data_IF_780694555636
#
_entry.id   IF_780694555636
#
_cell.length_a   1.000
_cell.length_b   1.000
_cell.length_c   1.000
_cell.angle_alpha   90.00
_cell.angle_beta   90.00
_cell.angle_gamma   90.00
#
_symmetry.space_group_name_H-M   'P 1'
#
loop_
_entity.id
_entity.type
_entity.pdbx_description
1 polymer ?
#
# COMPACT_ATOMS: atom_id res chain seq x y z
N UNK A 1 -0.08 -1.01 -19.82
CA UNK A 1 0.78 -2.19 -19.44
C UNK A 1 1.11 -3.20 -20.64
N UNK A 2 2.08 -2.86 -20.66
CA UNK A 2 1.94 -4.47 -22.25
C UNK A 2 3.59 -5.44 -21.26
N UNK A 3 2.50 -6.29 -21.71
CA UNK A 3 3.63 -8.16 -20.86
C UNK A 3 4.32 -8.31 -21.77
N UNK A 4 5.64 -8.53 -21.78
CA UNK A 4 6.30 -9.42 -22.92
C UNK A 4 7.00 -10.58 -22.19
N UNK A 5 7.11 -11.30 -23.18
CA UNK A 5 7.99 -12.92 -22.74
C UNK A 5 9.20 -12.46 -23.60
N UNK A 6 10.00 -12.93 -22.63
CA UNK A 6 11.45 -12.83 -23.06
C UNK A 6 11.96 -14.11 -23.30
N UNK A 7 11.32 -15.23 -23.14
CA UNK A 7 11.38 -16.89 -23.77
C UNK A 7 10.21 -17.57 -23.80
N UNK A 8 10.01 -18.51 -24.15
CA UNK A 8 9.47 -18.86 -24.16
C UNK A 8 8.70 -19.80 -23.12
N UNK A 9 7.57 -18.77 -22.83
CA UNK A 9 6.42 -19.06 -21.31
C UNK A 9 5.19 -19.90 -21.88
N UNK A 10 4.46 -21.02 -21.09
CA UNK A 10 3.12 -20.96 -21.02
C UNK A 10 2.53 -20.36 -20.22
N UNK A 11 1.35 -19.70 -20.50
CA UNK A 11 0.33 -18.89 -19.92
C UNK A 11 -1.04 -19.34 -19.36
N UNK A 12 -1.27 -19.99 -18.50
CA UNK A 12 -2.56 -20.11 -17.83
C UNK A 12 -3.48 -18.97 -17.40
N UNK A 13 -4.86 -18.73 -17.86
CA UNK A 13 -5.53 -17.67 -17.80
C UNK A 13 -6.53 -18.37 -16.85
N UNK A 14 -7.04 -17.67 -15.97
CA UNK A 14 -8.24 -18.09 -15.38
C UNK A 14 -8.92 -16.33 -15.16
N UNK A 15 -10.39 -17.00 -15.36
CA UNK A 15 -11.18 -15.36 -15.35
C UNK A 15 -11.29 -15.10 -13.68
N UNK A 16 -11.74 -13.95 -13.30
CA UNK A 16 -12.23 -13.76 -11.84
C UNK A 16 -12.69 -14.31 -11.45
N UNK A 17 -14.13 -14.28 -12.24
CA UNK A 17 -14.90 -15.16 -11.94
C UNK A 17 -15.38 -16.72 -11.39
N UNK A 18 -14.37 -17.34 -12.66
CA UNK A 18 -14.00 -18.49 -12.22
C UNK A 18 -13.41 -18.81 -10.93
N UNK A 19 -12.09 -18.14 -10.60
CA UNK A 19 -11.11 -17.92 -9.56
C UNK A 19 -11.98 -18.12 -8.54
N UNK A 20 -13.02 -16.96 -8.49
CA UNK A 20 -13.40 -16.55 -6.93
C UNK A 20 -14.56 -18.05 -6.48
N UNK A 21 -15.17 -18.75 -7.84
CA UNK A 21 -16.05 -20.12 -7.63
C UNK A 21 -15.16 -20.98 -7.02
N UNK A 22 -14.29 -21.21 -7.81
CA UNK A 22 -12.97 -22.39 -6.97
C UNK A 22 -12.59 -22.02 -5.74
N UNK A 23 -12.34 -20.83 -5.55
CA UNK A 23 -11.61 -20.39 -4.23
C UNK A 23 -13.09 -20.85 -3.08
N UNK A 24 -13.81 -20.14 -3.22
CA UNK A 24 -15.15 -20.73 -1.95
C UNK A 24 -15.44 -22.13 -2.32
N UNK A 25 -15.12 -22.93 -3.30
CA UNK A 25 -15.95 -24.35 -3.26
C UNK A 25 -14.32 -25.07 -2.52
N UNK A 26 -13.17 -24.70 -3.02
CA UNK A 26 -11.79 -25.55 -2.50
C UNK A 26 -10.84 -24.16 -1.58
N UNK A 27 -11.22 -23.73 -0.14
CA UNK A 27 -10.10 -22.70 0.41
C UNK A 27 -8.54 -23.19 0.08
N UNK A 28 -7.98 -24.12 -0.05
CA UNK A 28 -7.04 -24.39 0.34
C UNK A 28 -6.19 -23.89 -1.10
N UNK A 29 -6.62 -23.81 -2.05
CA UNK A 29 -6.43 -23.28 -3.05
C UNK A 29 -5.58 -21.99 -2.94
N UNK A 30 -6.08 -21.14 -2.18
CA UNK A 30 -5.82 -19.73 -1.93
C UNK A 30 -4.43 -19.71 -1.53
N UNK A 31 -3.77 -20.27 -0.44
CA UNK A 31 -2.76 -20.39 -0.20
C UNK A 31 -1.85 -20.61 -0.78
N UNK A 32 -2.05 -21.64 -2.57
CA UNK A 32 -0.81 -21.88 -2.99
C UNK A 32 -1.21 -20.81 -4.31
N UNK A 33 -1.66 -20.35 -4.47
CA UNK A 33 -2.27 -18.98 -5.36
C UNK A 33 -1.17 -17.70 -4.84
N UNK A 34 -1.46 -17.57 -3.67
CA UNK A 34 -0.84 -16.64 -2.56
C UNK A 34 1.06 -16.63 -3.08
N UNK A 35 1.54 -18.05 -2.87
CA UNK A 35 2.88 -18.34 -2.88
C UNK A 35 3.46 -18.26 -4.22
N UNK A 36 2.53 -18.77 -5.19
CA UNK A 36 2.65 -18.31 -6.77
C UNK A 36 3.38 -16.97 -6.65
N UNK A 37 2.26 -16.16 -6.62
CA UNK A 37 2.12 -14.39 -7.01
C UNK A 37 3.10 -13.97 -6.14
N UNK A 38 3.26 -14.24 -4.66
CA UNK A 38 4.47 -13.68 -4.03
C UNK A 38 5.68 -14.05 -4.71
N UNK A 39 5.67 -15.44 -5.45
CA UNK A 39 7.08 -15.70 -5.57
C UNK A 39 7.84 -14.85 -7.11
N UNK A 40 6.47 -14.62 -7.72
CA UNK A 40 6.70 -13.95 -8.93
C UNK A 40 6.60 -12.03 -9.10
N UNK A 41 7.14 -11.58 -7.59
CA UNK A 41 6.94 -10.35 -6.85
C UNK A 41 8.64 -10.21 -6.77
N UNK A 42 9.28 -9.15 -7.12
CA UNK A 42 10.29 -9.10 -6.37
C UNK A 42 10.80 -8.65 -4.84
N UNK A 43 12.14 -9.21 -4.47
CA UNK A 43 12.31 -8.58 -3.10
C UNK A 43 11.77 -7.37 -2.83
N UNK A 44 12.43 -6.27 -3.17
CA UNK A 44 11.59 -5.09 -2.67
C UNK A 44 9.99 -4.63 -2.52
N UNK A 45 9.33 -5.60 -3.95
CA UNK A 45 7.94 -5.95 -3.52
C UNK A 45 7.32 -6.16 -2.33
N UNK A 46 8.34 -7.57 -1.93
CA UNK A 46 7.78 -8.73 -1.39
C UNK A 46 7.74 -7.44 0.06
N UNK A 47 9.16 -7.00 0.06
CA UNK A 47 9.33 -6.20 1.86
C UNK A 47 8.14 -4.83 1.84
N UNK A 48 7.77 -4.08 0.96
CA UNK A 48 7.12 -3.36 0.81
C UNK A 48 5.49 -3.57 1.04
N UNK A 49 4.79 -4.43 0.56
CA UNK A 49 4.26 -5.27 0.81
C UNK A 49 3.77 -5.80 2.43
N UNK A 50 5.00 -6.48 2.51
CA UNK A 50 4.89 -6.49 4.32
C UNK A 50 5.05 -5.96 5.29
N UNK A 51 5.55 -5.18 4.45
CA UNK A 51 5.69 -3.35 5.19
C UNK A 51 5.06 -2.51 5.35
N UNK A 52 3.57 -2.94 4.71
CA UNK A 52 2.69 -1.50 4.89
C UNK A 52 1.32 -2.00 5.21
N UNK A 53 1.18 -1.52 6.18
CA UNK A 53 0.03 -1.06 7.59
C UNK A 53 -0.91 -0.23 6.79
N UNK A 54 -1.77 -0.68 6.50
CA UNK A 54 -3.22 0.29 6.27
C UNK A 54 -3.90 0.87 7.55
N UNK A 55 -3.36 2.11 7.68
CA UNK A 55 -4.47 2.66 8.73
C UNK A 55 -5.29 4.00 8.30
N UNK A 56 -6.56 3.82 8.76
CA UNK A 56 -7.60 4.75 8.91
C UNK A 56 -7.94 5.57 9.86
N UNK A 57 -7.62 6.71 9.60
CA UNK A 57 -7.91 8.25 10.34
C UNK A 57 -9.37 8.95 10.44
N UNK A 58 -9.55 9.65 12.06
CA UNK A 58 -10.89 10.16 12.03
C UNK A 58 -10.52 11.07 11.51
N UNK A 59 -11.74 12.24 11.12
CA UNK A 59 -11.25 13.75 10.64
C UNK A 59 -11.01 14.44 11.53
N UNK A 60 -9.82 15.31 11.44
CA UNK A 60 -8.88 16.19 12.82
C UNK A 60 -8.25 15.40 13.20
N UNK A 61 -7.74 14.28 13.06
CA UNK A 61 -6.59 13.65 13.52
C UNK A 61 -5.48 13.88 13.10
N UNK A 62 -4.50 14.12 14.21
CA UNK A 62 -2.87 14.13 13.92
C UNK A 62 -2.23 13.36 13.38
N UNK A 63 -2.01 12.66 12.21
CA UNK A 63 -0.83 11.48 11.64
C UNK A 63 0.53 11.76 12.29
N UNK A 64 1.18 13.09 12.42
CA UNK A 64 2.38 13.37 12.86
C UNK A 64 2.16 14.81 13.70
N UNK A 65 3.31 14.72 14.49
CA UNK A 65 3.38 15.75 15.82
C UNK A 65 5.02 16.56 15.03
N UNK A 66 5.15 17.59 14.98
CA UNK A 66 5.79 18.85 14.89
C UNK A 66 7.13 18.17 15.71
N UNK A 67 8.37 17.59 15.68
CA UNK A 67 9.74 17.50 16.81
C UNK A 67 9.23 15.86 17.43
N UNK A 68 8.76 15.34 17.03
CA UNK A 68 8.63 13.78 17.47
C UNK A 68 9.52 12.84 16.26
N UNK A 69 9.82 11.89 17.09
CA UNK A 69 10.72 11.18 16.39
C UNK A 69 9.97 10.36 15.45
N UNK A 70 9.61 10.23 14.09
CA UNK A 70 8.27 8.91 13.25
C UNK A 70 9.70 7.99 12.92
N UNK A 71 9.41 6.97 12.49
CA UNK A 71 10.27 6.04 12.05
C UNK A 71 9.03 5.54 11.11
N UNK A 72 8.24 6.08 10.85
CA UNK A 72 7.23 5.94 9.60
C UNK A 72 6.94 6.57 8.18
N UNK A 73 6.76 6.54 7.27
CA UNK A 73 6.34 6.56 5.96
C UNK A 73 5.06 6.50 5.88
N UNK A 74 3.97 7.85 5.86
CA UNK A 74 2.79 7.56 5.04
C UNK A 74 2.62 8.17 3.37
N UNK A 75 1.92 7.02 3.24
CA UNK A 75 1.22 7.73 1.40
C UNK A 75 -0.55 7.70 1.75
N UNK A 76 -0.77 8.70 1.38
CA UNK A 76 -2.61 9.16 1.22
C UNK A 76 -2.61 8.38 0.34
N UNK A 77 -3.98 7.46 0.75
CA UNK A 77 -4.73 7.25 -0.73
C UNK A 77 -6.01 7.51 -0.78
N UNK A 78 -6.42 8.75 0.16
CA UNK A 78 -7.75 8.98 0.03
C UNK A 78 -7.80 10.57 1.21
N UNK A 79 -7.91 10.96 0.82
CA UNK A 79 -8.75 12.51 1.75
C UNK A 79 -8.04 13.21 1.87
N UNK A 80 -7.56 14.60 3.07
CA UNK A 80 -7.28 16.02 2.87
C UNK A 80 -6.04 15.72 3.99
N UNK A 81 -4.79 15.81 3.73
CA UNK A 81 -4.00 16.14 4.88
C UNK A 81 -3.81 17.56 4.83
N UNK A 82 -3.58 18.57 6.09
CA UNK A 82 -3.06 19.84 6.31
C UNK A 82 -2.01 19.79 7.26
N UNK A 83 -0.64 20.10 6.02
CA UNK A 83 0.22 20.52 7.11
C UNK A 83 0.40 22.06 7.78
N UNK A 84 -0.15 21.58 9.35
CA UNK A 84 0.43 22.75 10.05
C UNK A 84 1.57 22.39 10.86
N UNK A 85 2.70 23.96 10.73
CA UNK A 85 3.69 24.13 11.69
C UNK A 85 3.78 25.16 12.63
N UNK A 86 3.87 25.03 13.53
CA UNK A 86 4.52 26.06 14.88
C UNK A 86 5.52 26.50 14.77
N UNK A 87 5.25 28.16 14.85
CA UNK A 87 6.89 29.05 14.55
C UNK A 87 7.65 28.84 15.91
N UNK A 88 8.73 29.85 16.43
CA UNK A 88 9.37 29.82 17.95
C UNK A 88 8.46 30.56 18.60
N UNK A 89 7.12 31.39 18.45
CA UNK A 89 6.25 32.00 19.55
C UNK A 89 5.69 31.35 19.50
N UNK A 90 5.07 30.33 19.20
CA UNK A 90 3.73 29.44 19.68
C UNK A 90 2.82 29.44 18.74
N UNK A 91 2.87 29.92 17.60
CA UNK A 91 1.82 30.79 16.85
C UNK A 91 1.28 29.22 15.23
N UNK A 92 0.59 28.62 15.42
CA UNK A 92 -0.11 27.60 14.43
C UNK A 92 -0.17 27.81 13.12
N UNK A 93 0.53 27.59 12.47
CA UNK A 93 -0.15 28.09 10.67
C UNK A 93 -0.14 27.21 10.17
N UNK A 94 -1.35 27.04 9.09
CA UNK A 94 -1.41 26.24 7.83
C UNK A 94 -0.32 26.53 6.62
N UNK A 95 0.14 25.84 6.50
CA UNK A 95 1.50 25.55 5.86
C UNK A 95 0.70 25.25 4.04
N UNK A 96 0.98 26.54 2.86
CA UNK A 96 0.57 26.06 1.69
C UNK A 96 1.53 25.94 0.69
N UNK A 97 2.81 26.17 1.09
CA UNK A 97 3.85 26.25 0.41
C UNK A 97 5.04 24.87 0.67
N UNK A 98 5.08 24.22 -0.33
CA UNK A 98 6.00 22.85 0.16
C UNK A 98 7.48 23.29 -1.07
N UNK A 99 8.51 24.18 0.07
CA UNK A 99 9.66 24.22 -1.33
C UNK A 99 10.39 23.45 -1.38
#
# INVERSE_FOLDING_TARGET
FEIVANEECVVLSVSNFLFHKISILCPSIIPMFAEVVMSSLSSFLKNITFGFDWDNFESGANVYTQGMKSERIYIILHGRLRLVRENARGEKKCCWRVH
#
